data_IF_187602711301
#
_entry.id   IF_187602711301
#
_cell.length_a   1.000
_cell.length_b   1.000
_cell.length_c   1.000
_cell.angle_alpha   90.00
_cell.angle_beta   90.00
_cell.angle_gamma   90.00
#
_symmetry.space_group_name_H-M   'P 1'
#
loop_
_entity.id
_entity.type
_entity.pdbx_description
1 polymer ?
#
# COMPACT_ATOMS: atom_id res chain seq x y z
N UNK A 1 6.08 11.70 -27.22
CA UNK A 1 5.80 11.02 -25.79
C UNK A 1 4.64 11.45 -24.82
N UNK A 2 3.94 10.17 -24.81
CA UNK A 2 2.63 10.76 -23.91
C UNK A 2 2.85 11.11 -22.57
N UNK A 3 2.42 12.54 -22.41
CA UNK A 3 2.51 13.34 -20.97
C UNK A 3 2.40 12.56 -19.54
N UNK A 4 1.06 11.54 -19.65
CA UNK A 4 0.85 11.14 -19.07
C UNK A 4 1.90 9.87 -18.24
N UNK A 5 2.58 9.35 -19.16
CA UNK A 5 3.57 8.01 -19.44
C UNK A 5 4.58 8.74 -18.88
N UNK A 6 5.19 10.30 -19.08
CA UNK A 6 6.33 10.91 -18.61
C UNK A 6 5.88 11.38 -17.03
N UNK A 7 4.97 11.88 -16.83
CA UNK A 7 4.54 12.29 -15.15
C UNK A 7 4.57 10.95 -14.48
N UNK A 8 4.14 10.45 -15.14
CA UNK A 8 4.38 8.31 -13.81
C UNK A 8 5.86 8.02 -13.86
N UNK A 9 6.46 8.44 -14.60
CA UNK A 9 8.12 7.74 -14.74
C UNK A 9 8.65 8.70 -13.87
N UNK A 10 7.98 10.05 -14.01
CA UNK A 10 8.72 10.92 -12.83
C UNK A 10 8.70 10.96 -11.55
N UNK A 11 7.19 10.68 -10.88
CA UNK A 11 7.32 10.24 -9.80
C UNK A 11 7.35 9.01 -9.41
N UNK A 12 7.43 8.07 -10.10
CA UNK A 12 8.53 6.66 -9.51
C UNK A 12 9.79 7.14 -9.03
N UNK A 13 10.39 7.51 -10.38
CA UNK A 13 12.00 7.89 -10.10
C UNK A 13 12.23 8.84 -8.95
N UNK A 14 11.26 9.59 -8.38
CA UNK A 14 11.46 9.92 -7.30
C UNK A 14 11.16 9.35 -6.11
N UNK A 15 10.08 8.18 -6.19
CA UNK A 15 9.90 7.13 -5.10
C UNK A 15 10.96 6.15 -5.53
N UNK A 16 11.55 5.32 -5.86
CA UNK A 16 12.40 5.02 -5.79
C UNK A 16 13.42 5.45 -5.30
N UNK A 17 13.82 6.26 -6.05
CA UNK A 17 15.28 7.29 -4.84
C UNK A 17 14.84 7.08 -3.12
N UNK A 18 13.60 6.64 -2.72
CA UNK A 18 13.24 6.42 -0.85
C UNK A 18 13.51 5.06 -0.63
N UNK A 19 13.16 4.33 -1.76
CA UNK A 19 13.78 2.37 -1.39
C UNK A 19 12.47 1.86 -1.51
N UNK A 20 12.68 0.45 -1.50
CA UNK A 20 11.70 -0.38 -1.40
C UNK A 20 11.00 -0.46 -0.25
N UNK A 21 11.38 -0.49 0.74
CA UNK A 21 11.49 -0.83 1.98
C UNK A 21 10.52 0.71 2.69
N UNK A 22 10.81 1.85 1.98
CA UNK A 22 10.02 2.77 2.32
C UNK A 22 8.58 2.85 1.58
N UNK A 23 8.41 2.25 0.32
CA UNK A 23 6.94 3.07 -0.06
C UNK A 23 6.29 1.51 -0.10
N UNK A 24 6.59 0.16 0.47
CA UNK A 24 6.12 -0.68 1.10
C UNK A 24 5.48 -1.02 2.28
N UNK A 25 6.27 -0.24 3.50
CA UNK A 25 6.25 0.08 4.67
C UNK A 25 5.18 0.99 4.68
N UNK A 26 5.29 2.24 4.05
CA UNK A 26 4.52 3.53 4.14
C UNK A 26 2.67 2.79 3.39
N UNK A 27 3.39 2.42 2.52
CA UNK A 27 1.99 2.03 1.74
C UNK A 27 1.11 0.87 2.44
N UNK A 28 1.49 0.09 3.58
CA UNK A 28 0.66 -0.59 3.65
C UNK A 28 0.31 -0.31 5.43
N UNK A 29 0.96 0.39 5.96
CA UNK A 29 0.20 1.07 6.96
C UNK A 29 -0.50 2.49 7.07
N UNK A 30 -0.69 3.09 5.74
CA UNK A 30 -1.26 3.85 5.07
C UNK A 30 -2.51 2.77 4.91
N UNK A 31 -2.75 1.81 4.04
CA UNK A 31 -4.05 1.10 3.96
C UNK A 31 -4.78 0.36 4.82
N UNK A 32 -3.72 -0.55 5.66
CA UNK A 32 -4.08 -0.97 6.64
C UNK A 32 -4.65 0.42 8.32
N UNK A 33 -4.25 1.09 8.51
CA UNK A 33 -4.32 2.62 9.04
C UNK A 33 -5.83 2.57 8.67
N UNK A 34 -6.43 3.06 7.40
CA UNK A 34 -7.59 3.13 6.98
C UNK A 34 -9.35 1.98 7.31
N UNK A 35 -8.40 1.17 6.67
CA UNK A 35 -9.46 -0.42 7.25
C UNK A 35 -9.48 -0.17 8.62
N UNK A 36 -8.40 -0.27 9.97
CA UNK A 36 -8.73 -0.62 10.47
C UNK A 36 -9.78 0.33 11.74
N UNK A 37 -9.18 1.64 11.04
CA UNK A 37 -10.03 2.91 11.26
C UNK A 37 -11.43 2.77 11.05
N UNK A 38 -11.75 2.24 9.90
CA UNK A 38 -12.91 2.75 9.13
C UNK A 38 -13.90 1.26 10.15
N UNK A 39 -13.14 0.12 10.39
CA UNK A 39 -13.94 -0.87 11.25
C UNK A 39 -13.93 -0.49 12.66
N UNK A 40 -12.91 0.31 13.13
CA UNK A 40 -13.40 0.98 14.58
C UNK A 40 -14.67 1.48 14.26
N UNK A 41 -14.75 2.31 13.93
CA UNK A 41 -15.82 3.58 13.52
C UNK A 41 -17.23 2.96 13.17
N UNK A 42 -17.06 1.43 12.48
CA UNK A 42 -17.76 0.93 12.28
C UNK A 42 -18.41 -0.05 14.00
N UNK A 43 -17.68 -0.42 14.06
CA UNK A 43 -17.99 -1.02 15.69
C UNK A 43 -18.32 -0.08 16.53
N UNK A 44 -17.83 1.37 16.98
CA UNK A 44 -18.50 2.27 18.23
C UNK A 44 -19.43 2.93 18.01
N UNK A 45 -19.98 2.63 16.60
CA UNK A 45 -21.36 3.67 16.24
C UNK A 45 -22.14 2.39 15.72
N UNK A 46 -22.23 1.83 15.08
CA UNK A 46 -23.21 0.86 14.80
C UNK A 46 -23.22 -0.81 15.82
N UNK A 47 -22.35 -1.16 15.99
CA UNK A 47 -22.41 -2.53 16.53
C UNK A 47 -22.70 -2.34 18.33
N UNK A 48 -24.42 -2.91 18.09
CA UNK A 48 -24.88 -2.68 19.78
C UNK A 48 -24.87 -4.24 20.38
N UNK A 49 -23.90 -5.24 19.48
CA UNK A 49 -24.26 -6.89 19.56
C UNK A 49 -22.82 -6.99 20.10
N UNK A 50 -21.57 -7.26 20.03
CA UNK A 50 -20.28 -7.26 19.92
C UNK A 50 -19.86 -6.91 21.66
N UNK A 51 -19.14 -7.36 22.57
CA UNK A 51 -18.50 -6.59 23.52
C UNK A 51 -17.06 -5.95 22.92
N UNK A 52 -16.36 -5.44 23.66
CA UNK A 52 -15.00 -4.70 23.78
C UNK A 52 -13.89 -6.01 23.39
N UNK A 53 -13.67 -7.09 24.14
CA UNK A 53 -13.38 -8.28 23.89
C UNK A 53 -13.23 -8.63 22.65
N UNK A 54 -13.87 -9.09 22.51
CA UNK A 54 -14.43 -10.12 21.10
C UNK A 54 -13.90 -8.72 20.03
N UNK A 55 -14.66 -7.39 20.15
CA UNK A 55 -13.97 -6.95 18.90
C UNK A 55 -12.37 -6.74 19.19
N UNK A 56 -11.63 -6.64 20.55
CA UNK A 56 -10.02 -6.16 20.21
C UNK A 56 -9.61 -7.70 19.83
N UNK A 57 -10.39 -8.92 19.77
CA UNK A 57 -9.82 -9.62 19.37
C UNK A 57 -9.73 -10.04 18.20
N UNK A 58 -10.73 -10.04 17.19
CA UNK A 58 -10.80 -10.03 15.61
C UNK A 58 -10.14 -8.92 14.99
N UNK A 59 -10.27 -7.34 15.91
CA UNK A 59 -9.32 -6.41 15.18
C UNK A 59 -7.82 -6.33 15.43
N UNK A 60 -7.32 -7.25 16.24
CA UNK A 60 -5.99 -7.44 16.59
C UNK A 60 -5.81 -8.85 15.33
N UNK A 61 -6.40 -10.23 15.00
CA UNK A 61 -6.26 -10.59 13.89
C UNK A 61 -6.16 -9.76 12.74
N UNK A 62 -7.24 -8.98 12.17
CA UNK A 62 -7.03 -7.93 11.08
C UNK A 62 -6.15 -7.41 10.64
N UNK A 63 -5.50 -6.53 11.87
CA UNK A 63 -4.49 -5.86 11.83
C UNK A 63 -3.13 -6.65 11.44
N UNK A 64 -3.07 -7.89 12.25
CA UNK A 64 -2.30 -8.78 11.75
C UNK A 64 -2.09 -9.06 10.19
N UNK A 65 -3.36 -9.70 9.82
CA UNK A 65 -3.41 -10.04 8.53
C UNK A 65 -3.26 -9.06 7.41
N UNK A 66 -3.89 -7.65 7.58
CA UNK A 66 -3.58 -6.74 6.84
C UNK A 66 -2.02 -6.65 6.34
N UNK A 67 -1.04 -6.48 7.93
CA UNK A 67 -0.01 -5.87 7.73
C UNK A 67 0.80 -7.02 6.94
N UNK A 68 0.36 -8.20 7.36
CA UNK A 68 0.91 -9.46 6.13
C UNK A 68 0.69 -9.36 5.15
N UNK A 69 -0.22 -9.52 4.45
CA UNK A 69 -0.85 -9.25 3.23
C UNK A 69 -0.36 -8.04 2.73
N UNK A 70 -0.46 -7.01 3.28
CA UNK A 70 -0.53 -5.43 2.60
C UNK A 70 1.03 -5.58 1.88
N UNK A 71 2.03 -6.31 3.47
CA UNK A 71 3.81 -6.19 2.91
C UNK A 71 4.07 -7.28 1.30
N UNK A 72 3.33 -8.48 1.51
CA UNK A 72 3.50 -8.60 0.28
C UNK A 72 2.89 -8.05 -1.01
N UNK A 73 1.58 -7.92 -0.67
CA UNK A 73 0.89 -7.12 -1.90
C UNK A 73 1.68 -6.19 -2.33
N UNK A 74 1.98 -4.65 -1.26
CA UNK A 74 2.64 -4.36 -1.86
C UNK A 74 4.29 -4.00 -2.18
N UNK A 75 4.85 -5.34 -1.53
CA UNK A 75 5.95 -5.74 -2.59
C UNK A 75 5.86 -6.15 -4.14
N UNK A 76 4.65 -6.78 -4.62
CA UNK A 76 4.52 -7.50 -5.81
C UNK A 76 4.17 -6.18 -6.51
N UNK A 77 3.79 -4.73 -5.65
CA UNK A 77 3.19 -3.80 -6.57
C UNK A 77 4.51 -2.84 -7.19
N UNK A 78 5.37 -2.92 -5.98
CA UNK A 78 7.00 -2.29 -6.04
C UNK A 78 7.59 -3.33 -7.39
N UNK A 79 7.43 -4.44 -7.13
CA UNK A 79 8.37 -4.86 -8.28
C UNK A 79 7.84 -5.31 -9.75
N UNK A 80 6.42 -5.00 -9.84
CA UNK A 80 5.63 -4.71 -11.54
C UNK A 80 5.86 -3.30 -11.97
N UNK A 81 5.88 -2.15 -10.55
CA UNK A 81 5.93 -0.56 -11.23
C UNK A 81 7.82 -0.30 -11.50
N UNK A 82 8.60 -1.18 -10.82
CA UNK A 82 10.29 -1.14 -10.78
C UNK A 82 10.29 -1.81 -12.39
N UNK A 83 9.54 -3.04 -13.10
CA UNK A 83 9.58 -3.42 -14.23
C UNK A 83 9.14 -2.48 -15.29
N UNK A 84 7.68 -1.78 -15.19
CA UNK A 84 7.67 -0.69 -16.30
C UNK A 84 8.66 0.45 -16.29
N UNK A 85 9.10 0.67 -15.30
CA UNK A 85 10.38 1.78 -15.18
C UNK A 85 11.39 1.22 -15.80
N UNK A 86 12.27 0.22 -15.65
CA UNK A 86 13.43 -0.11 -16.31
C UNK A 86 12.66 -0.19 -17.95
N UNK A 87 11.85 -1.12 -18.57
CA UNK A 87 11.62 -0.86 -19.23
C UNK A 87 11.06 0.28 -20.11
N UNK A 88 10.65 1.70 -19.98
CA UNK A 88 10.98 2.90 -20.36
C UNK A 88 12.32 3.79 -20.08
N UNK A 89 12.67 3.32 -19.41
CA UNK A 89 14.30 4.03 -19.23
C UNK A 89 14.89 3.17 -20.39
N UNK A 90 15.06 1.97 -20.82
CA UNK A 90 15.91 1.51 -21.58
C UNK A 90 15.17 2.09 -22.82
N UNK A 91 13.87 2.29 -23.02
CA UNK A 91 13.58 3.00 -24.10
C UNK A 91 13.77 4.00 -24.67
N UNK A 92 13.93 5.33 -23.81
CA UNK A 92 14.75 6.63 -23.60
C UNK A 92 16.04 6.44 -23.80
N UNK A 93 16.83 5.83 -23.35
CA UNK A 93 18.22 5.56 -23.62
C UNK A 93 19.00 5.31 -25.01
N UNK A 94 17.64 4.13 -25.79
CA UNK A 94 17.31 4.07 -26.84
C UNK A 94 17.26 5.20 -28.42
N UNK A 95 16.85 6.85 -27.67
CA UNK A 95 16.42 7.59 -28.61
C UNK A 95 17.47 8.51 -27.94
#
# INVERSE_FOLDING_TARGET
MNSWINKQYNRWAITRRKGRLHYVGKHTLIVAGAVLFGSFLGFMLFDKIRNWGEFSIDFGIAAIALLVFGLVINHIIWIVAEIFYEKEFAKRERT
#
